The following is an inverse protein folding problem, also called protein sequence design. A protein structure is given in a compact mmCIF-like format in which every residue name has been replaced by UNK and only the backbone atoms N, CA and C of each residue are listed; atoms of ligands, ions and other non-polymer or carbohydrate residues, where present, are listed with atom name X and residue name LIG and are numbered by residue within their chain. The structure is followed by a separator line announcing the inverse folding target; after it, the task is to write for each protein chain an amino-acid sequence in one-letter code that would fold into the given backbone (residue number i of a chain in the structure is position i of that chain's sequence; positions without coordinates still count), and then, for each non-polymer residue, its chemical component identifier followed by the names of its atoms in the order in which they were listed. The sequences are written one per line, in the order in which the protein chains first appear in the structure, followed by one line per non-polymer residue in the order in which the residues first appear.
data_IF_619958820840
#
_entry.id   IF_619958820840
#
_cell.length_a   1.000
_cell.length_b   1.000
_cell.length_c   1.000
_cell.angle_alpha   90.00
_cell.angle_beta   90.00
_cell.angle_gamma   90.00
#
_symmetry.space_group_name_H-M   'P 1'
#
loop_
_entity.id
_entity.type
_entity.pdbx_description
1 polymer ?
#
# COMPACT_ATOMS: atom_id res chain seq x y z
N UNK A 1 7.32 -12.42 -6.59
CA UNK A 1 8.57 -11.64 -5.88
C UNK A 1 7.27 -10.54 -5.50
N UNK A 2 6.51 -9.47 -6.49
CA UNK A 2 5.68 -8.37 -5.96
C UNK A 2 4.27 -9.05 -4.53
N UNK A 3 3.68 -10.14 -4.56
CA UNK A 3 3.10 -10.67 -3.57
C UNK A 3 3.92 -10.39 -1.81
N UNK A 4 5.01 -11.19 -1.95
CA UNK A 4 6.05 -10.49 -0.85
C UNK A 4 6.32 -9.29 -0.68
N UNK A 5 6.59 -8.34 -1.53
CA UNK A 5 6.36 -7.04 -1.30
C UNK A 5 5.25 -6.28 -0.78
N UNK A 6 4.15 -6.08 -1.41
CA UNK A 6 2.78 -6.11 -1.18
C UNK A 6 2.57 -6.64 0.71
N UNK A 7 3.13 -8.16 0.76
CA UNK A 7 2.84 -8.46 2.09
C UNK A 7 3.92 -7.81 2.97
N UNK A 8 4.88 -7.50 2.59
CA UNK A 8 6.16 -6.29 3.25
C UNK A 8 5.32 -5.32 3.79
N UNK A 9 5.16 -4.58 2.43
CA UNK A 9 4.28 -2.98 2.73
C UNK A 9 3.18 -3.19 4.09
N UNK A 10 2.54 -4.09 4.14
CA UNK A 10 1.16 -4.42 5.11
C UNK A 10 2.10 -4.91 6.39
N UNK A 11 2.88 -5.20 6.53
CA UNK A 11 3.68 -6.00 7.83
C UNK A 11 4.48 -4.54 8.52
N UNK A 12 5.17 -3.57 7.78
CA UNK A 12 6.08 -2.92 8.09
C UNK A 12 6.10 -1.35 7.37
N UNK A 13 5.74 -1.30 6.22
CA UNK A 13 5.48 0.12 6.15
C UNK A 13 6.79 0.71 5.53
N UNK A 14 7.85 0.18 5.02
CA UNK A 14 9.19 0.25 4.84
C UNK A 14 9.03 1.63 3.47
N UNK A 15 9.79 2.12 3.68
CA UNK A 15 10.20 2.87 2.37
C UNK A 15 10.82 2.31 0.69
N UNK A 16 11.25 1.39 1.37
CA UNK A 16 11.55 0.27 -0.04
C UNK A 16 10.48 -0.60 -0.59
N UNK A 17 9.91 -0.91 0.52
CA UNK A 17 8.36 -1.62 -0.05
C UNK A 17 7.08 -0.86 -0.86
N UNK A 18 7.11 0.43 -0.30
CA UNK A 18 6.47 1.40 -0.94
C UNK A 18 7.05 1.60 -2.45
N UNK A 19 7.93 2.17 -2.41
CA UNK A 19 8.50 2.14 -4.24
C UNK A 19 8.50 1.00 -4.62
N UNK A 20 8.82 -0.48 -4.29
CA UNK A 20 8.63 -1.68 -4.82
C UNK A 20 7.07 -1.89 -5.24
N UNK A 21 5.94 -1.77 -4.41
CA UNK A 21 5.02 -1.43 -4.76
C UNK A 21 4.15 -0.77 -6.14
N UNK A 22 4.78 1.03 -5.96
CA UNK A 22 4.27 1.87 -6.72
C UNK A 22 4.95 1.20 -7.70
N UNK A 23 5.89 0.89 -7.96
CA UNK A 23 6.61 0.73 -9.34
C UNK A 23 5.63 -0.54 -9.80
N UNK A 24 5.74 -1.55 -9.11
CA UNK A 24 4.29 -2.48 -9.29
C UNK A 24 2.78 -1.65 -10.15
N UNK A 25 1.96 -1.18 -9.53
CA UNK A 25 1.08 -0.35 -9.72
C UNK A 25 1.37 0.21 -11.09
N UNK A 26 1.72 0.30 -12.24
CA UNK A 26 2.20 0.45 -13.48
C UNK A 26 1.82 -0.30 -14.49
N UNK A 27 1.48 -2.05 -13.37
CA UNK A 27 1.12 -2.73 -14.23
C UNK A 27 0.17 -3.53 -13.70
N UNK A 28 -0.27 -3.53 -12.28
CA UNK A 28 -1.24 -3.94 -11.92
C UNK A 28 -2.40 -3.23 -10.76
N UNK A 29 -3.72 -3.69 -10.95
CA UNK A 29 -4.40 -2.69 -10.13
C UNK A 29 -4.32 -2.87 -8.52
N UNK A 30 -4.55 -2.13 -7.78
CA UNK A 30 -4.14 -1.87 -6.11
C UNK A 30 -4.77 -3.19 -5.91
N UNK A 31 -6.38 -3.10 -6.27
CA UNK A 31 -6.70 -4.88 -5.82
C UNK A 31 -6.16 -6.06 -6.50
N UNK A 32 -5.27 -6.00 -7.87
CA UNK A 32 -4.58 -7.33 -7.73
C UNK A 32 -3.00 -7.35 -7.04
N UNK A 33 -2.67 -6.57 -6.28
CA UNK A 33 -1.73 -5.83 -5.39
C UNK A 33 -2.01 -6.93 -4.04
N UNK A 34 -3.34 -5.99 -3.47
CA UNK A 34 -4.18 -6.36 -2.34
C UNK A 34 -4.18 -8.59 -2.74
N UNK A 35 -4.27 -9.00 -3.72
CA UNK A 35 -4.64 -10.32 -3.86
C UNK A 35 -3.51 -11.13 -3.91
N UNK A 36 -2.75 -10.45 -4.96
CA UNK A 36 -0.74 -10.84 -4.16
C UNK A 36 -0.24 -10.94 -2.79
N UNK A 37 -0.52 -9.96 -2.80
CA UNK A 37 -0.18 -10.07 -0.31
C UNK A 37 -0.72 -10.69 0.13
N UNK A 38 -2.15 -11.06 -0.28
CA UNK A 38 -2.82 -12.20 0.36
C UNK A 38 -2.48 -13.33 0.11
N UNK A 39 -2.30 -14.01 -1.03
CA UNK A 39 -1.58 -14.92 -1.37
C UNK A 39 -0.63 -15.46 -0.89
N UNK A 40 0.65 -14.39 -0.41
CA UNK A 40 2.06 -14.54 -0.10
C UNK A 40 1.53 -14.11 1.45
N UNK A 41 0.69 -14.06 2.18
CA UNK A 41 0.83 -14.04 3.89
C UNK A 41 0.72 -14.74 4.72
N UNK A 42 0.41 -16.13 4.21
CA UNK A 42 -0.29 -17.43 5.01
C UNK A 42 -1.11 -16.88 6.20
N UNK A 43 -2.09 -16.19 5.59
CA UNK A 43 -3.28 -15.64 6.71
C UNK A 43 -2.89 -14.41 7.61
N UNK A 44 -1.29 -13.82 6.90
CA UNK A 44 -1.04 -12.14 8.22
C UNK A 44 -1.14 -11.05 7.02
N UNK A 45 -2.34 -10.93 6.81
CA UNK A 45 -2.52 -9.71 5.29
C UNK A 45 -3.91 -9.04 6.01
N UNK A 46 -3.52 -7.97 6.63
CA UNK A 46 -4.87 -7.02 6.97
C UNK A 46 -4.99 -6.21 5.84
N UNK A 47 -6.25 -5.50 5.30
CA UNK A 47 -5.86 -4.24 5.35
C UNK A 47 -6.07 -3.18 5.80
N UNK A 48 -6.78 -2.87 6.91
CA UNK A 48 -6.08 -1.95 7.76
C UNK A 48 -4.43 -1.70 8.02
N UNK A 49 -3.88 -2.33 8.15
CA UNK A 49 -2.43 -2.42 8.13
C UNK A 49 -1.94 -2.19 6.72
N UNK A 50 -2.11 -2.82 5.84
CA UNK A 50 -2.00 -2.16 4.64
C UNK A 50 -2.71 -0.50 4.56
N UNK A 51 -3.69 -0.32 4.62
CA UNK A 51 -4.05 1.25 4.43
C UNK A 51 -3.02 2.24 6.00
N UNK A 52 -3.06 1.89 7.21
CA UNK A 52 -1.99 2.55 8.04
C UNK A 52 -0.60 2.55 7.23
N UNK A 53 -0.05 1.95 6.88
CA UNK A 53 0.81 2.20 5.97
C UNK A 53 1.26 2.48 4.98
N UNK A 54 0.22 2.49 4.28
CA UNK A 54 0.09 3.51 3.02
C UNK A 54 -0.16 5.47 3.31
N UNK A 55 -1.04 5.71 4.43
CA UNK A 55 -1.27 6.76 5.04
C UNK A 55 0.20 7.16 5.93
N UNK A 56 0.76 6.52 6.61
CA UNK A 56 2.52 6.26 7.12
C UNK A 56 2.95 7.14 6.40
N UNK A 57 3.07 6.93 4.73
CA UNK A 57 3.88 7.21 3.58
C UNK A 57 3.84 8.85 3.76
N UNK A 58 2.73 9.90 4.07
CA UNK A 58 3.02 11.26 4.12
C UNK A 58 3.97 11.76 5.22
N UNK A 59 4.20 10.64 6.01
CA UNK A 59 5.31 11.46 7.27
C UNK A 59 6.57 10.98 7.12
N UNK A 60 6.89 10.56 5.91
CA UNK A 60 8.29 10.10 5.52
C UNK A 60 8.94 11.01 5.06
N UNK A 61 10.07 11.90 5.55
CA UNK A 61 10.55 12.75 4.84
C UNK A 61 10.84 12.50 3.14
N UNK A 62 10.84 13.09 2.18
CA UNK A 62 11.17 13.31 0.76
C UNK A 62 12.85 12.56 0.77
N UNK A 63 13.73 12.95 1.29
CA UNK A 63 15.02 12.27 1.67
C UNK A 63 15.29 11.20 1.33
N UNK A 64 13.84 10.25 2.39
CA UNK A 64 14.31 8.85 2.32
C UNK A 64 13.90 8.41 1.28
N UNK A 65 13.12 8.85 0.18
CA UNK A 65 12.60 8.14 -1.06
C UNK A 65 13.61 8.56 -2.15
N UNK A 66 14.28 9.82 -1.80
CA UNK A 66 15.23 10.44 -2.53
C UNK A 66 16.87 9.79 -2.43
N UNK A 67 17.02 8.67 -1.63
CA UNK A 67 18.33 8.03 -1.28
C UNK A 67 17.93 6.65 -1.76
N UNK A 68 16.71 6.50 -2.41
CA UNK A 68 16.24 5.08 -3.48
C UNK A 68 16.37 5.87 -5.32
N UNK A 69 17.21 7.00 -4.97
CA UNK A 69 17.13 7.75 -6.57
C UNK A 69 15.82 7.98 -7.04
N UNK A 70 14.89 8.49 -6.25
CA UNK A 70 13.63 8.83 -7.03
C UNK A 70 13.81 10.54 -6.89
N UNK A 71 13.41 10.49 -8.32
CA UNK A 71 12.95 12.64 -8.36
C UNK A 71 12.20 12.83 -7.27
N UNK A 72 11.79 14.24 -7.72
CA UNK A 72 10.98 14.83 -6.86
C UNK A 72 9.59 14.80 -7.59
N UNK A 73 9.77 14.80 -8.86
CA UNK A 73 8.28 14.28 -9.84
C UNK A 73 7.61 13.04 -9.25
N UNK A 74 8.39 11.84 -9.19
CA UNK A 74 7.99 11.01 -8.82
C UNK A 74 7.89 10.14 -7.82
N UNK A 75 8.44 11.49 -6.49
CA UNK A 75 7.96 11.23 -5.14
C UNK A 75 6.55 11.31 -5.47
N UNK A 76 5.94 12.93 -5.82
CA UNK A 76 5.18 13.59 -5.91
C UNK A 76 4.32 12.40 -6.29
N UNK A 77 4.47 11.80 -7.23
CA UNK A 77 3.37 11.03 -8.02
C UNK A 77 3.27 9.35 -7.14
N UNK A 78 3.85 9.06 -6.58
CA UNK A 78 4.27 8.51 -5.74
C UNK A 78 3.26 8.67 -4.19
N UNK A 79 3.38 9.68 -3.74
CA UNK A 79 2.38 10.16 -2.81
C UNK A 79 1.10 10.49 -3.29
N UNK A 80 0.87 11.14 -4.41
CA UNK A 80 -0.35 10.93 -4.84
C UNK A 80 -1.33 9.39 -4.58
N UNK A 81 -0.51 8.83 -5.53
CA UNK A 81 -0.84 6.81 -5.38
C UNK A 81 -1.17 6.38 -4.16
N UNK A 82 -0.16 6.99 -3.04
CA UNK A 82 -0.29 6.26 -2.01
C UNK A 82 -1.96 6.55 -1.34
N UNK A 83 -2.04 7.92 -1.07
CA UNK A 83 -3.29 8.71 -0.61
C UNK A 83 -4.53 7.96 -1.66
N UNK A 84 -4.83 7.99 -2.62
CA UNK A 84 -5.40 7.48 -3.19
C UNK A 84 -5.77 6.09 -3.29
N UNK A 85 -5.14 5.14 -3.02
CA UNK A 85 -5.10 3.58 -2.76
C UNK A 85 -5.47 3.78 -0.87
N UNK A 86 -5.18 4.77 0.17
CA UNK A 86 -5.30 4.58 1.53
C UNK A 86 -6.53 5.18 1.49
N UNK A 87 -7.37 5.93 1.00
CA UNK A 87 -8.59 6.16 1.00
C UNK A 87 -9.46 5.29 0.71
N UNK A 88 -9.18 5.04 -0.46
CA UNK A 88 -10.34 3.61 -1.40
C UNK A 88 -10.54 2.77 -0.06
N UNK A 89 -9.24 2.01 0.40
CA UNK A 89 -8.82 1.11 1.71
C UNK A 89 -9.91 1.80 2.57
N UNK A 90 -9.73 3.13 3.10
CA UNK A 90 -10.61 3.56 4.07
C UNK A 90 -11.86 3.41 3.97
N UNK A 91 -12.36 3.87 2.81
CA UNK A 91 -14.21 3.85 2.48
C UNK A 91 -14.34 2.27 2.60
N UNK A 92 -13.53 1.20 1.77
CA UNK A 92 -14.31 -0.49 1.94
C UNK A 92 -14.02 -0.79 3.38
N UNK A 93 -13.33 0.12 3.94
CA UNK A 93 -13.05 -1.04 5.17
C UNK A 93 -14.22 -0.20 6.24
N UNK A 94 -14.97 0.84 6.17
CA UNK A 94 -15.97 2.04 6.51
C UNK A 94 -16.76 0.93 5.94
N UNK A 95 -17.20 0.68 5.17
CA UNK A 95 -18.34 -0.31 4.30
C UNK A 95 -18.62 -1.66 4.82
N UNK A 96 -17.58 -2.13 5.26
CA UNK A 96 -17.28 -3.76 5.71
C UNK A 96 -17.48 -3.79 7.18
N UNK A 97 -16.99 -2.40 8.42
CA UNK A 97 -17.52 -2.47 9.44
C UNK A 97 -19.16 -1.61 9.59
N UNK A 98 -19.90 -1.19 8.60
CA UNK A 98 -21.16 -1.11 8.41
C UNK A 98 -22.04 -1.82 8.07
N UNK A 99 -21.73 -3.13 7.54
CA UNK A 99 -22.57 -4.11 6.94
C UNK A 99 -22.16 -5.63 7.76
N UNK A 100 -22.74 -5.45 9.15
CA UNK A 100 -22.52 -6.77 10.16
C UNK A 100 -22.64 -7.90 9.48
N UNK A 101 -23.76 -8.25 8.16
CA UNK A 101 -24.43 -9.37 8.11
C UNK A 101 -24.89 -9.85 6.68
N UNK A 102 -24.27 -10.51 6.78
CA UNK A 102 -24.82 -11.28 5.07
C UNK A 102 -23.58 -12.69 5.74
N UNK A 103 -24.45 -13.53 6.68
CA UNK A 103 -24.38 -14.99 7.12
C UNK A 103 -25.13 -15.71 6.15
#
# INVERSE_FOLDING_TARGET
MIGTKVRALADRGAPRDLIDVFAASRRWSNAELEEFGRRHARGRFEREDLQANLTGAEWTDDEAFAAYGLDEATITAFRAWAVEWADDLATRLLEEADDPDID
#
